data_IF_700106033759
#
_entry.id   IF_700106033759
#
_cell.length_a   1.000
_cell.length_b   1.000
_cell.length_c   1.000
_cell.angle_alpha   90.00
_cell.angle_beta   90.00
_cell.angle_gamma   90.00
#
_symmetry.space_group_name_H-M   'P 1'
#
loop_
_entity.id
_entity.type
_entity.pdbx_description
1 polymer ?
#
# COMPACT_ATOMS: atom_id res chain seq x y z
N UNK A 1 19.36 20.67 4.60
CA UNK A 1 18.85 19.06 4.69
C UNK A 1 19.29 18.34 3.52
N UNK A 2 19.41 17.34 3.83
CA UNK A 2 19.80 16.35 2.64
C UNK A 2 18.77 15.62 1.90
N UNK A 3 18.60 15.26 0.96
CA UNK A 3 17.53 14.69 0.05
C UNK A 3 16.78 13.45 0.87
N UNK A 4 17.26 12.67 1.42
CA UNK A 4 16.25 11.93 2.06
C UNK A 4 15.72 12.45 2.79
N UNK A 5 15.93 13.27 3.82
CA UNK A 5 15.25 14.05 4.73
C UNK A 5 14.28 15.01 4.50
N UNK A 6 14.60 15.79 2.99
CA UNK A 6 13.85 16.21 1.95
C UNK A 6 12.24 15.64 1.96
N UNK A 7 12.59 13.81 1.16
CA UNK A 7 11.43 13.42 0.92
C UNK A 7 11.27 12.81 2.22
N UNK A 8 11.33 12.73 3.39
CA UNK A 8 10.67 11.98 3.78
C UNK A 8 9.61 13.00 4.56
N UNK A 9 10.13 14.06 4.66
CA UNK A 9 9.41 15.60 5.31
C UNK A 9 8.17 15.66 4.35
N UNK A 10 8.71 16.13 3.04
CA UNK A 10 7.56 16.19 1.97
C UNK A 10 6.30 14.92 1.51
N UNK A 11 6.63 13.64 2.56
CA UNK A 11 5.71 13.07 2.32
C UNK A 11 4.07 13.27 2.47
N UNK A 12 3.15 13.06 1.53
CA UNK A 12 2.03 13.34 2.31
C UNK A 12 1.00 12.20 2.07
N UNK A 13 -0.19 11.63 2.90
CA UNK A 13 -0.88 10.65 2.71
C UNK A 13 -1.58 10.67 1.52
N UNK A 14 -1.61 9.85 0.38
CA UNK A 14 -2.33 9.82 -0.79
C UNK A 14 -3.70 9.44 -0.34
N UNK A 15 -4.77 9.89 -0.94
CA UNK A 15 -6.23 9.28 -0.80
C UNK A 15 -7.12 9.76 -2.33
N UNK A 16 -6.15 9.81 -3.26
CA UNK A 16 -6.95 9.54 -4.68
C UNK A 16 -5.95 9.04 -4.78
N UNK A 17 -6.04 7.84 -5.96
CA UNK A 17 -5.08 7.07 -6.83
C UNK A 17 -5.85 6.87 -8.54
N UNK A 18 -4.74 7.35 -9.44
CA UNK A 18 -5.09 7.13 -10.87
C UNK A 18 -5.99 5.45 -10.63
N UNK A 19 -6.33 5.19 -11.91
CA UNK A 19 -7.03 3.63 -11.85
C UNK A 19 -6.11 2.85 -12.91
N UNK A 20 -4.96 3.74 -13.24
CA UNK A 20 -3.88 2.94 -14.07
C UNK A 20 -2.92 1.97 -13.17
N UNK A 21 -2.92 0.87 -13.91
CA UNK A 21 -1.88 -0.17 -12.97
C UNK A 21 -0.59 0.13 -13.18
N UNK A 22 0.23 0.36 -11.71
CA UNK A 22 1.20 0.52 -11.54
C UNK A 22 2.23 -0.15 -12.72
N UNK A 23 3.41 -0.01 -13.28
CA UNK A 23 4.48 -0.75 -13.86
C UNK A 23 4.67 -2.16 -13.16
N UNK A 24 5.02 -3.19 -13.65
CA UNK A 24 5.84 -4.28 -12.59
C UNK A 24 7.04 -3.71 -12.14
N UNK A 25 8.03 -3.39 -12.88
CA UNK A 25 9.54 -2.74 -12.42
C UNK A 25 9.04 -1.88 -11.18
N UNK A 26 8.33 -0.45 -11.23
CA UNK A 26 7.88 0.27 -10.35
C UNK A 26 7.44 -0.51 -8.88
N UNK A 27 6.40 -1.27 -9.39
CA UNK A 27 6.28 -2.43 -8.13
C UNK A 27 7.24 -3.10 -7.38
N UNK A 28 7.82 -3.35 -7.89
CA UNK A 28 9.16 -4.46 -7.57
C UNK A 28 10.00 -3.06 -6.53
N UNK A 29 10.74 -2.34 -6.95
CA UNK A 29 10.94 -1.19 -6.50
C UNK A 29 10.51 -1.13 -5.02
N UNK A 30 9.28 -1.02 -4.72
CA UNK A 30 8.25 -0.36 -4.00
C UNK A 30 8.55 -1.78 -2.95
N UNK A 31 8.59 -3.00 -3.28
CA UNK A 31 8.33 -4.29 -2.58
C UNK A 31 9.63 -4.17 -2.08
N UNK A 32 10.96 -4.34 -2.78
CA UNK A 32 11.99 -4.18 -1.96
C UNK A 32 12.70 -3.28 -1.08
N UNK A 33 11.74 -2.05 -1.15
CA UNK A 33 11.76 -0.96 -0.25
C UNK A 33 11.30 -1.05 1.06
N UNK A 34 10.10 -1.79 0.96
CA UNK A 34 9.65 -2.36 2.17
C UNK A 34 9.93 -3.33 2.60
N UNK A 35 10.59 -4.24 2.24
CA UNK A 35 11.72 -5.27 2.71
C UNK A 35 12.97 -5.06 3.61
N UNK A 36 13.32 -3.12 3.32
CA UNK A 36 14.48 -2.81 4.39
C UNK A 36 13.76 -1.94 5.40
N UNK A 37 12.49 -2.14 5.55
CA UNK A 37 11.87 -1.34 6.58
C UNK A 37 12.12 -1.83 7.88
N UNK A 38 12.17 -1.12 8.60
CA UNK A 38 12.90 -1.26 10.13
C UNK A 38 11.45 -2.31 10.57
N UNK A 39 12.06 -3.54 11.50
CA UNK A 39 11.30 -4.24 11.95
C UNK A 39 11.61 -4.80 13.30
N UNK A 40 10.83 -5.09 14.58
CA UNK A 40 11.35 -6.16 15.88
C UNK A 40 12.52 -6.68 15.48
N UNK A 41 13.48 -6.03 16.29
CA UNK A 41 15.14 -7.35 16.48
C UNK A 41 14.96 -7.80 14.99
N UNK A 42 15.00 -6.96 14.09
CA UNK A 42 15.87 -6.97 12.40
C UNK A 42 15.30 -8.48 12.12
N UNK A 43 14.07 -9.18 12.68
CA UNK A 43 13.99 -10.49 11.94
C UNK A 43 13.16 -10.22 10.56
N UNK A 44 12.89 -9.37 9.97
CA UNK A 44 12.31 -9.27 8.92
C UNK A 44 11.07 -10.23 8.78
N UNK A 45 10.31 -10.29 9.91
CA UNK A 45 9.21 -11.07 9.75
C UNK A 45 7.61 -11.01 9.16
N UNK A 46 7.63 -9.66 8.86
CA UNK A 46 6.45 -9.62 8.19
C UNK A 46 6.47 -9.65 6.45
N UNK A 47 5.24 -10.38 5.98
CA UNK A 47 5.20 -10.90 4.64
C UNK A 47 4.74 -10.07 3.97
N UNK A 48 4.87 -9.67 2.42
CA UNK A 48 4.11 -8.13 1.64
C UNK A 48 3.22 -9.66 0.69
N UNK A 49 1.74 -9.00 0.40
CA UNK A 49 0.81 -9.93 -0.59
C UNK A 49 0.66 -8.51 -0.92
N UNK A 50 0.55 -9.32 -2.28
CA UNK A 50 -0.11 -7.94 -3.55
C UNK A 50 -1.01 -8.31 -4.13
N UNK A 51 -2.03 -7.44 -4.26
CA UNK A 51 -3.46 -7.40 -5.16
C UNK A 51 -3.33 -6.75 -5.96
N UNK A 52 -3.66 -7.28 -6.90
CA UNK A 52 -3.28 -6.07 -8.44
C UNK A 52 -4.78 -6.79 -9.26
N UNK A 53 -5.43 -7.72 -8.75
CA UNK A 53 -6.88 -8.57 -9.78
C UNK A 53 -8.06 -7.44 -9.05
N UNK A 54 -8.69 -6.32 -9.90
CA UNK A 54 -9.44 -5.67 -9.20
C UNK A 54 -11.04 -6.34 -8.58
N UNK A 55 -11.50 -7.92 -8.42
CA UNK A 55 -12.00 -8.56 -8.17
C UNK A 55 -11.52 -8.92 -6.44
N UNK A 56 -9.95 -8.84 -6.80
CA UNK A 56 -9.33 -9.71 -4.86
C UNK A 56 -9.53 -8.17 -4.43
N UNK A 57 -9.06 -6.66 -4.68
CA UNK A 57 -8.65 -5.71 -4.42
C UNK A 57 -10.31 -5.56 -4.01
N UNK A 58 -11.12 -5.12 -4.35
CA UNK A 58 -12.78 -4.91 -3.80
C UNK A 58 -12.92 -5.79 -3.40
N UNK A 59 -13.03 -7.30 -3.06
CA UNK A 59 -13.44 -7.59 -1.96
C UNK A 59 -12.65 -7.45 -0.42
N UNK A 60 -11.31 -7.41 -0.68
CA UNK A 60 -10.57 -6.76 0.66
C UNK A 60 -11.05 -5.54 0.93
N UNK A 61 -11.07 -4.65 0.22
CA UNK A 61 -12.10 -3.11 0.41
C UNK A 61 -13.43 -3.72 1.09
N UNK A 62 -13.93 -4.31 0.56
CA UNK A 62 -15.61 -4.72 1.42
C UNK A 62 -15.44 -4.99 2.68
N UNK A 63 -14.31 -5.85 2.99
CA UNK A 63 -14.16 -6.37 4.45
C UNK A 63 -13.66 -5.86 5.09
N UNK A 64 -12.97 -4.79 4.83
CA UNK A 64 -12.28 -3.69 5.72
C UNK A 64 -13.23 -2.62 5.99
N UNK A 65 -14.56 -2.31 5.13
CA UNK A 65 -15.27 -1.65 4.99
C UNK A 65 -15.99 -1.73 6.31
N UNK A 66 -16.48 -2.96 5.85
CA UNK A 66 -17.14 -3.51 7.02
C UNK A 66 -16.82 -3.55 8.68
N UNK A 67 -15.32 -3.52 8.66
CA UNK A 67 -14.77 -3.99 10.08
C UNK A 67 -14.59 -2.55 10.59
N UNK A 68 -14.75 -1.23 9.89
CA UNK A 68 -14.95 -0.03 10.08
C UNK A 68 -16.30 0.24 11.27
N UNK A 69 -16.99 -0.57 9.76
CA UNK A 69 -18.48 -0.22 10.60
C UNK A 69 -19.22 0.78 9.52
N UNK A 70 -18.71 1.27 7.90
CA UNK A 70 -19.12 1.63 7.37
C UNK A 70 -19.13 0.88 6.01
N UNK A 71 -20.14 -0.14 5.45
CA UNK A 71 -20.00 -0.39 4.46
C UNK A 71 -20.23 0.10 3.08
N UNK A 72 -20.39 1.50 3.10
CA UNK A 72 -20.09 2.49 2.34
C UNK A 72 -18.75 3.10 1.91
N UNK A 73 -17.99 3.05 2.66
CA UNK A 73 -16.62 3.35 2.72
C UNK A 73 -15.26 2.78 1.87
N UNK A 74 -14.58 3.48 1.23
CA UNK A 74 -13.79 2.93 0.07
C UNK A 74 -12.48 3.54 0.90
N UNK A 75 -12.08 2.35 1.32
CA UNK A 75 -10.64 2.87 2.67
C UNK A 75 -9.35 2.66 1.50
N UNK A 76 -9.71 2.30 0.21
CA UNK A 76 -8.50 2.23 -0.63
C UNK A 76 -8.27 3.44 -1.45
N UNK A 77 -9.49 4.31 -1.72
CA UNK A 77 -9.57 5.51 -2.31
C UNK A 77 -9.22 5.34 -3.67
N UNK A 78 -9.83 4.17 -3.91
CA UNK A 78 -9.35 3.18 -5.96
C UNK A 78 -7.91 3.00 -6.12
N UNK A 79 -7.41 2.58 -5.05
CA UNK A 79 -6.26 2.62 -5.66
C UNK A 79 -5.64 1.02 -6.24
N UNK A 80 -5.62 1.12 -7.51
CA UNK A 80 -5.70 -0.25 -8.23
C UNK A 80 -4.53 -1.75 -7.25
N UNK A 81 -3.71 -1.05 -6.99
CA UNK A 81 -2.56 -2.28 -6.55
C UNK A 81 -2.80 -1.88 -4.89
N UNK A 82 -3.28 -2.91 -4.13
CA UNK A 82 -3.01 -3.23 -2.80
C UNK A 82 -1.89 -4.16 -2.23
N UNK A 83 -1.19 -3.57 -1.15
CA UNK A 83 -0.01 -4.54 -0.50
C UNK A 83 -0.30 -4.95 0.71
N UNK A 84 -0.51 -5.79 1.44
CA UNK A 84 -0.97 -6.20 2.73
C UNK A 84 0.45 -6.63 3.08
N UNK A 85 0.82 -6.02 4.60
CA UNK A 85 2.00 -6.36 5.40
C UNK A 85 1.81 -7.35 6.60
#
# INVERSE_FOLDING_TARGET
MNEFIQTLCSRKSCKRYLPTQIKDEELEQVLRAGTYAANGMGKQSPKIVVLQDPADVAELERMNAAIIGNPAAHPFYGAPTVCLV
#
